data_IF_609173956237
#
_entry.id   IF_609173956237
#
_cell.length_a   1.000
_cell.length_b   1.000
_cell.length_c   1.000
_cell.angle_alpha   90.00
_cell.angle_beta   90.00
_cell.angle_gamma   90.00
#
_symmetry.space_group_name_H-M   'P 1'
#
loop_
_entity.id
_entity.type
_entity.pdbx_description
1 polymer ?
#
# COMPACT_ATOMS: atom_id res chain seq x y z
N UNK A 1 -0.17 -4.73 3.39
CA UNK A 1 -0.19 -5.25 1.95
C UNK A 1 -0.02 -6.77 1.12
N UNK A 2 -0.73 -7.19 0.84
CA UNK A 2 -1.10 -8.64 0.82
C UNK A 2 0.25 -8.92 -0.38
N UNK A 3 0.79 -10.53 -0.62
CA UNK A 3 1.95 -10.86 -1.24
C UNK A 3 0.86 -10.57 -2.55
N UNK A 4 -0.52 -11.19 -2.76
CA UNK A 4 -1.41 -11.81 -3.70
C UNK A 4 -1.56 -10.30 -4.60
N UNK A 5 -1.63 -9.40 -3.70
CA UNK A 5 -1.94 -8.00 -4.40
C UNK A 5 -0.82 -7.69 -5.43
N UNK A 6 0.45 -7.82 -4.74
CA UNK A 6 1.83 -7.32 -5.53
C UNK A 6 2.12 -7.99 -6.60
N UNK A 7 1.84 -9.03 -6.35
CA UNK A 7 2.12 -10.28 -7.57
C UNK A 7 1.22 -9.61 -8.61
N UNK A 8 -0.24 -9.51 -8.47
CA UNK A 8 -0.55 -9.11 -9.41
C UNK A 8 -0.49 -7.47 -10.07
N UNK A 9 0.31 -6.72 -9.22
CA UNK A 9 0.26 -5.29 -9.77
C UNK A 9 1.81 -5.80 -10.79
N UNK A 10 2.24 -6.46 -9.90
CA UNK A 10 3.69 -6.63 -11.25
C UNK A 10 3.57 -7.44 -12.19
N UNK A 11 2.60 -8.25 -12.42
CA UNK A 11 1.78 -8.45 -13.39
C UNK A 11 1.67 -7.46 -15.11
N UNK A 12 0.59 -6.91 -14.17
CA UNK A 12 0.35 -5.43 -14.88
C UNK A 12 0.85 -4.56 -15.53
N UNK A 13 1.50 -4.35 -14.56
CA UNK A 13 2.96 -3.31 -14.82
C UNK A 13 3.81 -3.79 -15.53
N UNK A 14 4.11 -4.76 -15.54
CA UNK A 14 5.00 -5.68 -16.43
C UNK A 14 4.50 -5.75 -17.78
N UNK A 15 3.22 -6.44 -17.87
CA UNK A 15 2.43 -6.55 -19.54
C UNK A 15 2.24 -5.15 -20.20
N UNK A 16 2.20 -3.89 -19.30
CA UNK A 16 1.81 -3.01 -20.07
C UNK A 16 2.89 -2.37 -20.23
N UNK A 17 4.30 -2.46 -19.94
CA UNK A 17 5.15 -1.71 -20.10
C UNK A 17 6.11 -2.67 -21.55
N UNK A 18 5.63 -4.13 -21.40
CA UNK A 18 5.62 -4.64 -22.65
C UNK A 18 4.92 -4.30 -24.20
N UNK A 19 3.41 -3.85 -23.63
CA UNK A 19 2.47 -3.32 -24.74
C UNK A 19 2.76 -1.80 -25.25
N UNK A 20 3.51 -1.05 -24.45
CA UNK A 20 4.37 0.13 -24.75
C UNK A 20 5.21 0.40 -25.65
N UNK A 21 6.15 -1.18 -25.08
CA UNK A 21 7.68 -1.09 -25.73
C UNK A 21 7.13 -1.72 -27.45
N UNK A 22 6.31 -2.88 -27.18
CA UNK A 22 5.83 -3.48 -28.80
C UNK A 22 5.02 -2.33 -29.63
N UNK A 23 4.54 -1.41 -29.16
CA UNK A 23 4.00 -0.26 -29.60
C UNK A 23 5.17 1.22 -30.26
N UNK A 24 6.20 0.90 -29.79
CA UNK A 24 7.26 1.70 -30.03
C UNK A 24 6.68 2.92 -29.58
N UNK A 25 6.26 2.98 -28.17
CA UNK A 25 6.11 4.36 -27.45
C UNK A 25 7.35 4.39 -26.63
N UNK A 26 7.69 3.49 -26.46
CA UNK A 26 9.11 3.39 -25.25
C UNK A 26 9.96 2.50 -25.93
N UNK A 27 11.20 2.36 -25.60
CA UNK A 27 12.29 1.40 -26.21
C UNK A 27 12.66 0.61 -24.76
N UNK A 28 13.09 -0.43 -25.09
CA UNK A 28 13.28 -1.33 -23.80
C UNK A 28 14.23 -0.86 -22.81
N UNK A 29 14.86 0.29 -23.20
CA UNK A 29 15.46 0.64 -21.22
C UNK A 29 14.37 1.67 -21.19
N UNK A 30 13.31 1.93 -21.30
CA UNK A 30 12.24 2.89 -20.93
C UNK A 30 11.05 1.50 -20.11
N UNK A 31 10.94 0.79 -21.31
CA UNK A 31 10.00 -0.54 -20.56
C UNK A 31 11.09 -0.93 -18.76
N UNK A 32 11.97 -1.06 -19.13
CA UNK A 32 12.89 -1.57 -18.00
C UNK A 32 12.89 -0.41 -16.23
N UNK A 33 13.09 0.96 -17.45
CA UNK A 33 13.25 2.09 -16.00
C UNK A 33 11.49 1.81 -15.47
N UNK A 34 10.62 2.17 -16.48
CA UNK A 34 9.08 2.31 -15.94
C UNK A 34 8.39 0.96 -14.83
N UNK A 35 9.04 -0.22 -15.16
CA UNK A 35 8.67 -1.38 -14.34
C UNK A 35 9.43 -1.37 -12.99
N UNK A 36 10.71 -0.90 -13.02
CA UNK A 36 11.46 -0.51 -11.56
C UNK A 36 11.42 0.76 -11.28
N UNK A 37 11.02 1.64 -11.55
CA UNK A 37 10.36 2.74 -10.65
C UNK A 37 8.89 2.56 -10.40
N UNK A 38 7.89 1.76 -11.12
CA UNK A 38 6.66 1.72 -10.19
C UNK A 38 6.63 0.08 -9.20
N UNK A 39 7.43 -0.45 -9.17
CA UNK A 39 7.90 -1.43 -8.06
C UNK A 39 8.53 -0.80 -7.26
N UNK A 40 9.10 -0.11 -7.14
CA UNK A 40 9.78 1.09 -6.11
C UNK A 40 8.64 1.86 -5.86
N UNK A 41 8.29 2.61 -6.09
CA UNK A 41 6.96 3.78 -6.17
C UNK A 41 5.70 3.04 -5.27
N UNK A 42 5.66 2.51 -5.66
CA UNK A 42 4.35 2.12 -4.86
C UNK A 42 3.96 1.13 -3.06
N UNK A 43 5.52 0.10 -2.95
CA UNK A 43 5.91 -0.08 -1.58
C UNK A 43 5.93 1.00 -0.80
N UNK A 44 6.80 1.82 -1.50
CA UNK A 44 7.31 2.84 -0.93
C UNK A 44 6.35 4.09 -0.13
N UNK A 45 4.94 4.27 -0.94
CA UNK A 45 4.18 4.99 -1.04
C UNK A 45 3.07 4.08 0.23
N UNK A 46 2.93 3.43 -0.08
CA UNK A 46 2.05 2.19 0.68
C UNK A 46 2.85 2.51 2.32
N UNK A 47 3.90 1.98 2.47
CA UNK A 47 5.02 2.16 3.56
C UNK A 47 5.07 3.45 4.39
N UNK A 48 4.77 4.58 3.67
CA UNK A 48 4.84 6.04 3.84
C UNK A 48 3.09 6.04 4.27
N UNK A 49 2.32 5.47 3.87
CA UNK A 49 0.78 5.47 4.46
C UNK A 49 0.48 4.66 5.69
N UNK A 50 1.00 3.47 6.04
CA UNK A 50 0.68 2.81 7.10
C UNK A 50 1.37 3.37 8.02
N UNK A 51 2.67 3.85 7.64
CA UNK A 51 3.40 4.96 9.26
C UNK A 51 2.37 6.53 9.56
N UNK A 52 1.45 6.77 8.80
CA UNK A 52 0.68 7.58 9.22
C UNK A 52 -0.23 7.19 10.70
N UNK A 53 -0.28 8.18 11.55
CA UNK A 53 -0.84 8.27 12.83
C UNK A 53 -2.32 7.14 12.76
N UNK A 54 -3.34 7.24 12.12
CA UNK A 54 -4.37 6.25 12.03
C UNK A 54 -3.88 5.32 11.49
N UNK A 55 -3.13 4.99 10.50
CA UNK A 55 -2.23 3.52 10.02
C UNK A 55 -1.64 2.71 11.49
N UNK A 56 -0.59 3.36 12.04
CA UNK A 56 -0.32 2.79 13.19
C UNK A 56 -1.18 2.06 14.55
N UNK A 57 -2.35 3.06 14.61
CA UNK A 57 -3.90 2.63 15.49
C UNK A 57 -4.21 1.32 15.16
N UNK A 58 -4.48 1.38 13.38
CA UNK A 58 -5.13 0.34 12.94
C UNK A 58 -3.87 -0.74 13.07
N UNK A 59 -2.88 -0.47 12.79
CA UNK A 59 -1.87 -1.87 12.69
C UNK A 59 -1.70 -2.65 14.11
N UNK A 60 -1.81 -1.74 15.28
CA UNK A 60 -2.07 -2.38 16.61
C UNK A 60 -2.95 -2.95 17.22
N UNK A 61 -4.62 -2.22 16.09
CA UNK A 61 -5.95 -3.35 16.58
C UNK A 61 -5.81 -4.22 15.80
N UNK A 62 -5.79 -4.31 14.92
CA UNK A 62 -5.51 -5.86 13.93
C UNK A 62 -4.82 -6.67 15.09
N UNK A 63 -3.79 -6.69 15.98
CA UNK A 63 -2.91 -7.54 16.61
C UNK A 63 -4.50 -8.41 17.38
N UNK A 64 -4.64 -9.70 17.80
CA UNK A 64 -5.14 -10.46 18.22
C UNK A 64 -5.16 -10.15 20.52
N UNK A 65 -4.47 -9.60 20.32
CA UNK A 65 -3.92 -10.01 22.21
C UNK A 65 -4.20 -8.43 22.28
N UNK A 66 -4.60 -6.84 21.52
CA UNK A 66 -5.08 -5.61 21.92
C UNK A 66 -6.67 -6.18 21.99
N UNK A 67 -6.88 -5.59 23.16
CA UNK A 67 -8.30 -5.70 23.78
C UNK A 67 -8.72 -4.39 23.72
N UNK A 68 -8.09 -3.19 23.87
CA UNK A 68 -9.03 -1.91 23.86
C UNK A 68 -7.83 -1.13 23.54
N UNK A 69 -7.77 0.32 22.54
CA UNK A 69 -6.68 1.33 22.37
C UNK A 69 -8.02 2.45 23.05
N UNK A 70 -7.44 3.14 23.48
CA UNK A 70 -8.17 4.45 24.50
C UNK A 70 -7.53 5.91 23.36
N UNK A 71 -8.49 6.32 22.59
CA UNK A 71 -7.42 7.52 21.60
C UNK A 71 -8.56 8.72 21.57
N UNK A 72 -8.30 10.02 20.78
CA UNK A 72 -8.96 10.98 20.80
C UNK A 72 -10.06 10.87 19.68
N UNK A 73 -11.25 11.07 20.27
CA UNK A 73 -12.64 11.09 19.15
C UNK A 73 -12.40 11.01 17.67
N UNK A 74 -11.39 12.29 17.44
CA UNK A 74 -11.40 12.00 16.20
C UNK A 74 -10.17 10.92 14.90
N UNK A 75 -9.71 10.22 16.09
CA UNK A 75 -8.53 8.95 15.92
C UNK A 75 -9.53 8.09 15.67
N UNK A 76 -10.67 7.57 16.75
CA UNK A 76 -11.43 6.68 16.42
C UNK A 76 -12.27 6.57 16.10
N UNK A 77 -12.78 7.99 14.61
CA UNK A 77 -13.61 7.79 13.96
C UNK A 77 -12.61 7.47 12.33
N UNK A 78 -11.17 7.37 12.73
CA UNK A 78 -10.56 7.18 11.39
C UNK A 78 -10.29 5.85 11.22
N UNK A 79 -10.43 5.22 12.28
CA UNK A 79 -10.08 3.50 12.64
C UNK A 79 -11.42 3.10 12.65
N UNK A 80 -11.53 1.93 11.67
CA UNK A 80 -12.69 1.35 11.78
C UNK A 80 -12.75 -0.05 12.25
N UNK A 81 -12.43 -0.10 13.48
CA UNK A 81 -12.49 -1.19 14.63
C UNK A 81 -12.77 -1.09 16.24
N UNK A 82 -13.64 -2.45 16.07
CA UNK A 82 -14.44 -2.16 17.98
C UNK A 82 -13.37 -1.96 18.75
N UNK A 83 -12.04 -2.52 19.08
CA UNK A 83 -11.24 -2.13 19.98
C UNK A 83 -10.73 -1.03 20.11
N UNK A 84 -10.57 -0.17 19.51
CA UNK A 84 -10.55 1.10 18.96
C UNK A 84 -11.75 2.55 19.62
N UNK A 85 -11.68 3.19 20.80
CA UNK A 85 -12.96 3.58 21.44
C UNK A 85 -11.96 4.90 22.02
N UNK A 86 -12.90 5.99 21.85
CA UNK A 86 -12.99 7.79 21.99
C UNK A 86 -12.30 7.62 23.78
N UNK A 87 -11.20 8.55 23.72
CA UNK A 87 -11.54 9.26 25.67
C UNK A 87 -12.56 10.13 25.54
#
# INVERSE_FOLDING_TARGET
>A
MNEQVLSFIRTLVQSGAAALAAKGIIDEQGATVLVAFIMWAIPTAWGLWVRRRAGLVASAAALPEVKTIVTTPAMAAKVDDPSVTAR
#
